data_IF_116947832207
#
_entry.id   IF_116947832207
#
_cell.length_a   1.000
_cell.length_b   1.000
_cell.length_c   1.000
_cell.angle_alpha   90.00
_cell.angle_beta   90.00
_cell.angle_gamma   90.00
#
_symmetry.space_group_name_H-M   'P 1'
#
loop_
_entity.id
_entity.type
_entity.pdbx_description
1 polymer ?
#
# COMPACT_ATOMS: atom_id res chain seq x y z
N UNK A 1 24.89 43.65 49.74
CA UNK A 1 25.01 45.04 49.68
C UNK A 1 26.50 45.21 50.01
N UNK A 2 27.53 45.86 49.33
CA UNK A 2 26.85 47.29 48.74
C UNK A 2 26.76 46.96 46.96
N UNK A 3 25.99 47.54 46.24
CA UNK A 3 25.68 48.90 45.38
C UNK A 3 26.59 48.56 43.98
N UNK A 4 26.29 48.74 43.21
CA UNK A 4 25.47 49.33 41.99
C UNK A 4 25.97 50.63 42.07
N UNK A 5 26.37 51.49 40.77
CA UNK A 5 25.53 52.60 39.61
C UNK A 5 26.24 52.55 38.34
N UNK A 6 25.77 53.35 37.31
CA UNK A 6 25.74 53.09 36.05
C UNK A 6 26.66 54.00 35.35
N UNK A 7 26.33 54.13 33.57
CA UNK A 7 26.38 55.40 32.80
C UNK A 7 25.18 54.94 31.90
N UNK A 8 24.17 55.43 31.51
CA UNK A 8 23.51 55.08 30.46
C UNK A 8 23.46 56.33 29.92
N UNK A 9 23.38 56.62 28.23
CA UNK A 9 22.84 57.75 27.62
C UNK A 9 22.50 57.21 26.39
N UNK A 10 21.84 57.40 25.58
CA UNK A 10 20.47 57.76 25.00
C UNK A 10 20.07 57.52 23.92
N UNK A 11 18.65 56.77 23.63
CA UNK A 11 18.22 57.37 22.16
C UNK A 11 17.74 58.68 21.97
N UNK A 12 16.91 59.27 21.11
CA UNK A 12 15.89 58.11 19.84
C UNK A 12 16.01 58.92 18.18
N UNK A 13 15.77 58.26 17.78
CA UNK A 13 14.23 58.35 16.38
C UNK A 13 13.92 57.84 15.65
N UNK A 14 12.97 56.88 15.37
CA UNK A 14 11.67 56.79 14.65
C UNK A 14 11.98 56.70 12.65
N UNK A 15 12.20 55.71 11.84
CA UNK A 15 11.01 55.33 11.10
C UNK A 15 11.68 55.58 9.61
N UNK A 16 10.95 54.25 9.10
CA UNK A 16 9.88 54.21 8.25
C UNK A 16 9.74 52.32 7.79
N UNK A 17 8.66 52.19 7.07
CA UNK A 17 8.09 50.87 6.48
C UNK A 17 8.08 51.06 5.48
N UNK A 18 8.80 49.96 4.75
CA UNK A 18 7.99 49.21 3.21
C UNK A 18 9.05 48.44 2.95
N UNK A 19 8.60 47.14 2.36
CA UNK A 19 9.07 46.17 1.26
C UNK A 19 10.17 45.26 0.92
N UNK A 20 10.05 44.40 1.29
CA UNK A 20 10.41 43.06 0.31
C UNK A 20 9.91 41.71 0.95
N UNK A 21 9.21 40.88 0.31
CA UNK A 21 8.82 39.73 0.93
C UNK A 21 8.92 39.13 -1.00
N UNK A 22 9.84 37.76 -0.68
CA UNK A 22 9.69 36.76 -2.24
C UNK A 22 11.18 37.39 -2.50
N UNK A 23 12.01 36.48 -2.11
CA UNK A 23 13.00 35.50 -2.62
C UNK A 23 13.88 35.33 -1.56
N UNK A 24 14.19 33.60 -1.91
CA UNK A 24 14.81 32.38 -1.07
C UNK A 24 13.87 31.38 0.06
N UNK A 25 13.12 31.55 -0.17
CA UNK A 25 12.41 29.96 -0.31
C UNK A 25 12.20 29.03 -1.15
N UNK A 26 13.08 27.97 -2.01
CA UNK A 26 13.22 27.58 -2.91
C UNK A 26 13.90 25.98 -2.38
N UNK A 27 13.05 25.52 -2.08
CA UNK A 27 14.10 23.74 -1.59
C UNK A 27 12.83 23.51 -0.80
N UNK A 28 12.23 22.27 -1.25
CA UNK A 28 11.40 20.82 -0.42
C UNK A 28 10.32 21.29 0.26
N UNK A 29 9.38 21.58 0.52
CA UNK A 29 8.16 20.60 0.99
C UNK A 29 7.19 20.34 -0.07
N UNK A 30 6.43 19.49 -0.19
CA UNK A 30 5.32 18.33 -0.39
C UNK A 30 4.84 18.13 -1.87
N UNK A 31 5.26 17.13 -2.11
CA UNK A 31 4.66 16.38 -3.25
C UNK A 31 3.34 15.30 -2.83
N UNK A 32 2.21 16.04 -2.04
CA UNK A 32 1.08 15.58 -2.53
C UNK A 32 0.92 15.49 -3.92
N UNK A 33 1.14 14.74 -4.67
CA UNK A 33 0.94 14.42 -5.96
C UNK A 33 -0.43 13.75 -6.75
N UNK A 34 -1.04 13.00 -6.04
CA UNK A 34 -2.29 12.29 -5.74
C UNK A 34 -3.42 12.85 -6.01
N UNK A 35 -3.62 13.99 -7.50
CA UNK A 35 -4.92 14.75 -7.70
C UNK A 35 -4.55 15.37 -9.39
N UNK A 36 -3.59 15.09 -9.40
CA UNK A 36 -3.14 15.63 -11.46
C UNK A 36 -3.67 15.16 -12.32
N UNK A 37 -4.15 13.77 -12.58
CA UNK A 37 -4.57 13.09 -13.63
C UNK A 37 -5.71 12.93 -13.99
N UNK A 38 -7.17 13.39 -13.20
CA UNK A 38 -8.07 13.00 -13.68
C UNK A 38 -8.98 14.09 -14.63
N UNK A 39 -7.97 15.47 -14.62
CA UNK A 39 -8.32 16.45 -15.39
C UNK A 39 -7.94 16.86 -17.02
N UNK A 40 -7.64 15.86 -17.67
CA UNK A 40 -7.04 16.02 -18.82
C UNK A 40 -7.36 15.84 -20.16
N UNK A 41 -8.80 15.23 -19.83
CA UNK A 41 -9.42 14.31 -21.25
C UNK A 41 -10.66 15.14 -21.05
N UNK A 42 -11.09 16.11 -20.74
CA UNK A 42 -12.38 17.35 -20.86
C UNK A 42 -11.69 18.54 -21.60
N UNK A 43 -10.62 18.75 -21.98
CA UNK A 43 -10.26 20.20 -22.48
C UNK A 43 -10.03 20.26 -24.20
N UNK A 44 -10.67 19.44 -24.60
CA UNK A 44 -10.86 19.02 -26.04
C UNK A 44 -12.49 19.90 -26.61
N UNK A 45 -12.99 20.02 -25.74
CA UNK A 45 -14.66 19.56 -26.85
C UNK A 45 -15.59 20.89 -26.93
N UNK A 46 -15.37 21.99 -26.37
CA UNK A 46 -16.32 23.22 -25.87
C UNK A 46 -15.20 24.38 -26.21
N UNK A 47 -15.25 25.12 -27.76
CA UNK A 47 -14.84 26.02 -28.01
C UNK A 47 -16.04 26.11 -29.55
N UNK A 48 -17.19 26.39 -28.72
CA UNK A 48 -18.13 26.84 -30.10
C UNK A 48 -19.39 27.63 -29.20
N UNK A 49 -19.37 28.91 -29.11
CA UNK A 49 -20.78 29.29 -28.83
C UNK A 49 -21.06 29.86 -27.69
N UNK A 50 -20.64 31.24 -27.32
CA UNK A 50 -21.90 32.52 -26.85
C UNK A 50 -21.96 32.22 -25.67
N UNK A 51 -22.10 33.12 -24.69
CA UNK A 51 -23.00 33.81 -23.69
C UNK A 51 -23.70 34.33 -23.60
N UNK A 52 -25.05 35.04 -22.85
CA UNK A 52 -25.03 34.51 -21.50
C UNK A 52 -26.20 34.23 -20.42
N UNK A 53 -25.91 34.15 -19.08
CA UNK A 53 -26.96 34.49 -17.85
C UNK A 53 -27.73 33.51 -17.63
N UNK A 54 -28.32 32.57 -16.21
CA UNK A 54 -28.55 32.80 -15.57
C UNK A 54 -27.98 32.21 -14.60
N UNK A 55 -28.48 32.44 -13.27
CA UNK A 55 -27.99 32.32 -11.59
C UNK A 55 -27.53 30.71 -11.03
N UNK A 56 -26.83 29.84 -10.93
CA UNK A 56 -26.32 28.80 -11.00
C UNK A 56 -26.32 28.51 -9.35
N UNK A 57 -26.82 27.84 -8.06
CA UNK A 57 -26.55 27.65 -6.93
C UNK A 57 -25.11 26.51 -7.11
N UNK A 58 -24.36 26.42 -6.42
CA UNK A 58 -22.92 25.64 -6.11
C UNK A 58 -23.73 24.40 -5.86
N UNK A 59 -23.56 23.55 -7.21
CA UNK A 59 -23.70 22.06 -7.09
C UNK A 59 -22.81 21.19 -6.32
N UNK A 60 -22.83 20.18 -5.18
CA UNK A 60 -22.22 19.78 -4.39
C UNK A 60 -21.22 19.18 -5.64
N UNK A 61 -19.88 19.19 -4.95
CA UNK A 61 -19.19 17.89 -5.25
C UNK A 61 -19.43 16.23 -5.52
N UNK A 62 -19.06 15.79 -6.38
CA UNK A 62 -19.39 14.65 -6.71
C UNK A 62 -18.58 14.34 -6.11
N UNK A 63 -18.65 13.26 -4.59
CA UNK A 63 -18.07 12.15 -4.32
C UNK A 63 -18.63 11.32 -4.19
N UNK A 64 -18.52 10.67 -5.83
CA UNK A 64 -18.89 8.90 -5.98
C UNK A 64 -17.82 8.02 -5.42
N UNK A 65 -18.18 7.91 -4.43
CA UNK A 65 -17.31 6.49 -3.68
C UNK A 65 -18.14 5.45 -4.30
N UNK A 66 -17.60 4.23 -4.86
CA UNK A 66 -18.15 3.24 -4.99
C UNK A 66 -19.41 2.76 -4.59
N UNK A 67 -20.26 2.85 -5.10
CA UNK A 67 -21.67 2.45 -5.05
C UNK A 67 -22.24 0.92 -4.83
N UNK A 68 -21.36 0.26 -3.80
CA UNK A 68 -21.62 -1.35 -3.99
C UNK A 68 -23.35 -1.48 -3.69
N UNK A 69 -24.39 -1.57 -3.81
CA UNK A 69 -25.86 -2.06 -3.41
C UNK A 69 -25.88 -2.74 -2.05
N UNK A 70 -24.75 -3.32 -1.71
CA UNK A 70 -24.87 -4.38 -0.33
C UNK A 70 -23.45 -4.48 0.01
N UNK A 71 -22.88 -3.43 1.04
CA UNK A 71 -21.69 -3.46 1.98
C UNK A 71 -21.28 -4.77 2.47
N UNK A 72 -20.35 -5.47 2.65
CA UNK A 72 -20.28 -6.93 3.33
C UNK A 72 -19.67 -6.58 4.65
N UNK A 73 -19.84 -7.43 5.41
CA UNK A 73 -19.00 -7.85 6.67
C UNK A 73 -17.34 -8.76 6.05
N UNK A 74 -16.60 -7.97 5.94
CA UNK A 74 -15.13 -8.84 5.82
C UNK A 74 -13.64 -8.58 6.40
N UNK A 75 -12.99 -9.77 6.84
CA UNK A 75 -12.02 -9.39 7.29
C UNK A 75 -10.72 -10.00 6.21
N UNK A 76 -9.52 -9.05 6.09
CA UNK A 76 -8.88 -9.63 5.38
C UNK A 76 -6.91 -9.43 6.15
N UNK A 77 -6.45 -10.04 5.67
CA UNK A 77 -4.98 -10.72 5.67
C UNK A 77 -4.13 -10.33 5.04
N UNK A 78 -3.32 -9.09 4.69
CA UNK A 78 -2.09 -8.69 3.66
C UNK A 78 -1.03 -9.66 3.83
N UNK A 79 -0.55 -10.02 2.95
CA UNK A 79 0.74 -10.90 3.21
C UNK A 79 1.90 -9.85 2.02
N UNK A 80 2.30 -9.36 3.14
CA UNK A 80 3.78 -8.69 2.29
C UNK A 80 5.07 -8.73 2.36
N UNK A 81 5.01 -9.28 0.97
CA UNK A 81 6.78 -9.68 0.83
C UNK A 81 7.92 -8.59 0.99
N UNK A 82 8.50 -9.59 1.76
CA UNK A 82 9.89 -8.70 2.25
C UNK A 82 11.23 -9.68 1.90
N UNK A 83 11.18 -10.51 0.96
CA UNK A 83 12.23 -10.87 0.71
C UNK A 83 13.08 -10.25 -0.33
N UNK A 84 14.46 -10.73 -0.91
CA UNK A 84 15.30 -9.96 -1.39
C UNK A 84 15.23 -9.41 -2.41
N UNK A 85 14.25 -10.28 -3.60
CA UNK A 85 13.70 -9.95 -4.89
C UNK A 85 13.08 -8.62 -5.18
N UNK A 86 12.87 -8.43 -3.88
CA UNK A 86 12.16 -6.57 -3.92
C UNK A 86 12.73 -5.94 -3.82
N UNK A 87 13.77 -6.10 -2.88
CA UNK A 87 15.32 -5.24 -2.91
C UNK A 87 16.09 -4.86 -3.54
N UNK A 88 16.00 -5.81 -4.82
CA UNK A 88 17.19 -6.39 -5.54
C UNK A 88 17.47 -5.36 -6.65
N UNK A 89 19.06 -5.15 -6.74
CA UNK A 89 18.79 -3.45 -7.44
C UNK A 89 19.26 -4.09 -8.95
N UNK A 90 19.24 -5.52 -9.19
CA UNK A 90 19.41 -6.28 -10.50
C UNK A 90 18.08 -7.36 -10.05
N UNK A 91 16.81 -7.00 -11.07
CA UNK A 91 15.95 -7.89 -11.30
C UNK A 91 15.66 -9.46 -11.58
N UNK A 92 16.72 -9.20 -12.59
CA UNK A 92 16.92 -10.36 -13.29
C UNK A 92 17.87 -11.67 -12.75
N UNK A 93 18.69 -11.17 -11.23
CA UNK A 93 19.32 -11.58 -10.31
C UNK A 93 19.42 -11.11 -9.13
N UNK A 94 18.27 -12.01 -8.70
CA UNK A 94 17.90 -11.28 -7.24
C UNK A 94 19.16 -11.65 -6.24
N UNK A 95 19.12 -11.01 -5.45
CA UNK A 95 20.30 -10.99 -4.11
C UNK A 95 18.78 -11.35 -2.67
N UNK A 96 19.37 -11.76 -1.91
CA UNK A 96 19.08 -11.87 -0.45
C UNK A 96 18.70 -10.90 -0.06
N UNK A 97 19.58 -9.71 -0.12
CA UNK A 97 19.19 -8.43 0.30
C UNK A 97 19.13 -8.54 2.08
N UNK A 98 19.88 -9.87 2.77
CA UNK A 98 19.44 -10.07 4.16
C UNK A 98 19.47 -8.27 5.19
N UNK A 99 18.98 -8.21 5.84
CA UNK A 99 18.84 -6.91 6.91
C UNK A 99 19.10 -5.46 5.83
N UNK A 100 18.86 -5.51 4.49
CA UNK A 100 19.46 -4.42 3.84
C UNK A 100 20.55 -3.80 4.11
N UNK A 101 21.29 -4.29 3.53
CA UNK A 101 22.76 -4.17 2.91
C UNK A 101 22.82 -2.82 2.03
N UNK A 102 23.99 -1.76 2.04
CA UNK A 102 24.60 -1.03 0.90
C UNK A 102 23.64 -1.11 0.33
N UNK A 103 23.67 -2.41 -0.56
CA UNK A 103 23.58 -1.83 -2.24
C UNK A 103 22.61 -2.48 -2.66
N UNK A 104 21.08 -2.79 -1.85
CA UNK A 104 19.81 -3.08 -1.96
C UNK A 104 19.47 -1.88 -1.25
N UNK A 105 19.70 -0.54 -0.43
CA UNK A 105 19.72 0.24 0.22
C UNK A 105 19.36 1.84 -0.79
N UNK A 106 18.27 2.44 -1.04
CA UNK A 106 17.76 3.32 -1.55
C UNK A 106 17.98 4.63 -0.47
N UNK A 107 18.82 5.63 -1.05
CA UNK A 107 19.15 6.80 -0.30
C UNK A 107 17.88 7.54 0.31
N UNK A 108 16.63 7.59 -1.02
CA UNK A 108 15.43 8.43 -0.67
C UNK A 108 14.53 7.89 0.89
N UNK A 109 14.86 6.60 0.67
CA UNK A 109 13.68 5.74 2.05
C UNK A 109 14.74 5.98 3.40
N UNK A 110 14.07 5.32 4.31
CA UNK A 110 14.79 5.10 5.98
C UNK A 110 15.04 3.70 5.67
N UNK A 111 16.29 3.05 6.50
CA UNK A 111 16.63 2.10 7.02
C UNK A 111 15.54 0.72 6.99
N UNK A 112 14.80 0.66 7.62
CA UNK A 112 13.55 0.30 7.98
C UNK A 112 12.71 -0.11 6.55
N UNK A 113 12.51 0.73 5.60
CA UNK A 113 12.16 0.62 4.59
C UNK A 113 13.00 -0.11 3.48
N UNK A 114 14.04 0.01 3.58
CA UNK A 114 15.19 -0.45 2.58
C UNK A 114 15.59 0.21 1.12
N UNK A 115 14.34 0.39 0.36
CA UNK A 115 14.33 0.62 -0.94
C UNK A 115 13.01 0.72 -1.32
N UNK A 116 12.70 1.87 -2.18
CA UNK A 116 11.43 2.43 -2.78
C UNK A 116 10.64 1.17 -3.11
N UNK A 117 11.11 -0.06 -3.66
CA UNK A 117 9.97 -0.89 -3.94
C UNK A 117 9.32 -1.91 -3.05
N UNK A 118 9.91 -1.95 -1.62
CA UNK A 118 9.12 -2.02 0.20
C UNK A 118 8.37 -0.87 0.20
N UNK A 119 8.70 0.63 -0.20
CA UNK A 119 8.21 1.73 -0.10
C UNK A 119 6.55 1.69 -0.47
N UNK A 120 6.66 0.91 -2.01
CA UNK A 120 5.21 0.90 -2.67
C UNK A 120 4.81 0.02 -2.31
N UNK A 121 4.98 -1.22 -1.60
CA UNK A 121 4.19 -1.90 -1.08
C UNK A 121 3.61 -1.64 0.26
N UNK A 122 4.30 -0.92 1.11
CA UNK A 122 3.52 0.06 2.20
C UNK A 122 2.73 1.00 1.57
N UNK A 123 2.75 1.11 0.81
CA UNK A 123 1.97 2.63 0.34
C UNK A 123 0.40 2.11 -0.21
N UNK A 124 0.72 0.87 -0.99
CA UNK A 124 -0.48 0.70 -1.60
C UNK A 124 -1.52 -0.21 -0.58
N UNK A 125 -0.17 -1.24 0.14
CA UNK A 125 -1.52 -1.41 1.58
C UNK A 125 -2.10 -0.43 2.41
N UNK A 126 -1.39 0.95 2.79
CA UNK A 126 -2.11 1.39 3.39
C UNK A 126 -3.72 2.17 2.39
N UNK A 127 -2.96 2.64 1.32
CA UNK A 127 -4.35 3.26 0.11
C UNK A 127 -5.23 1.72 0.35
N UNK A 128 -5.18 0.59 -0.09
CA UNK A 128 -6.29 -0.37 0.21
C UNK A 128 -6.56 -0.12 1.69
N UNK A 129 -6.07 -0.02 2.63
CA UNK A 129 -6.66 -0.41 3.97
C UNK A 129 -7.54 1.08 3.86
N UNK A 130 -6.88 2.39 3.29
CA UNK A 130 -7.66 3.68 3.79
C UNK A 130 -9.33 3.85 2.66
N UNK A 131 -8.90 2.79 1.74
CA UNK A 131 -10.08 3.07 1.17
C UNK A 131 -11.30 1.98 1.41
N UNK A 132 -10.67 0.80 1.68
CA UNK A 132 -11.93 -0.26 2.15
C UNK A 132 -12.31 0.00 3.79
N UNK A 133 -11.84 1.20 4.05
CA UNK A 133 -12.09 1.69 5.49
C UNK A 133 -13.81 2.68 5.63
N UNK A 134 -13.29 2.92 3.98
CA UNK A 134 -14.72 3.53 3.88
C UNK A 134 -16.08 3.10 3.95
N UNK A 135 -16.03 2.12 3.71
CA UNK A 135 -17.27 1.12 3.45
C UNK A 135 -18.10 1.08 5.29
N UNK A 136 -19.30 0.86 5.44
CA UNK A 136 -19.63 0.98 6.52
C UNK A 136 -19.94 -0.70 7.10
N UNK A 137 -19.09 -1.61 6.39
CA UNK A 137 -18.89 -2.94 6.65
C UNK A 137 -18.59 -3.16 7.36
N UNK A 138 -18.77 -4.06 8.52
CA UNK A 138 -17.64 -4.72 9.72
C UNK A 138 -16.09 -5.38 9.02
N UNK A 139 -14.97 -4.83 9.58
CA UNK A 139 -14.21 -4.81 8.89
C UNK A 139 -12.73 -5.32 10.38
N UNK A 140 -11.83 -6.19 9.84
CA UNK A 140 -10.54 -6.47 10.48
C UNK A 140 -9.36 -6.35 9.62
N UNK A 141 -8.49 -6.12 9.83
CA UNK A 141 -7.49 -6.13 8.92
C UNK A 141 -5.69 -6.53 9.63
N UNK A 142 -5.31 -7.82 9.25
CA UNK A 142 -4.08 -8.46 9.79
C UNK A 142 -3.15 -8.02 8.44
N UNK A 143 -1.83 -8.04 9.26
CA UNK A 143 -0.56 -8.00 8.43
C UNK A 143 0.19 -8.89 8.94
N UNK A 144 0.89 -9.87 7.48
CA UNK A 144 1.78 -10.45 7.63
C UNK A 144 2.97 -10.37 6.81
N UNK A 145 4.42 -9.93 7.38
CA UNK A 145 5.09 -9.90 6.75
C UNK A 145 5.97 -11.06 6.59
N UNK A 146 6.41 -11.41 5.48
CA UNK A 146 7.29 -12.96 5.33
C UNK A 146 8.53 -12.60 3.79
N UNK A 147 9.34 -13.09 4.51
CA UNK A 147 10.53 -13.59 3.16
C UNK A 147 11.04 -14.55 3.37
N UNK A 148 12.09 -14.94 4.41
CA UNK A 148 13.01 -17.01 5.04
C UNK A 148 11.70 -17.50 5.50
N UNK A 149 10.74 -16.82 5.99
CA UNK A 149 10.21 -16.95 7.14
C UNK A 149 8.70 -16.15 7.15
N UNK A 150 7.69 -16.44 7.80
CA UNK A 150 6.63 -15.66 7.97
C UNK A 150 6.04 -14.99 9.51
N UNK A 151 5.72 -14.29 10.06
CA UNK A 151 4.86 -13.91 11.13
C UNK A 151 3.92 -12.85 10.83
N UNK A 152 3.12 -13.03 11.65
CA UNK A 152 1.93 -12.21 12.14
C UNK A 152 2.43 -10.90 13.18
N UNK A 153 1.88 -9.37 12.08
CA UNK A 153 2.44 -7.86 12.97
C UNK A 153 1.56 -7.83 13.80
N UNK A 154 1.84 -7.28 14.69
CA UNK A 154 0.87 -6.81 16.20
C UNK A 154 -0.07 -5.98 15.63
N UNK A 155 -1.40 -5.40 15.46
CA UNK A 155 -1.88 -4.97 15.44
C UNK A 155 -3.08 -4.87 15.67
N UNK A 156 -4.61 -3.99 16.31
CA UNK A 156 -5.60 -4.28 16.85
C UNK A 156 -6.49 -4.35 16.26
N UNK A 157 -6.30 -4.60 14.26
CA UNK A 157 -6.99 -4.67 13.22
C UNK A 157 -8.26 -3.49 12.94
N UNK A 158 -8.40 -2.75 13.21
CA UNK A 158 -8.96 -1.30 12.83
C UNK A 158 -7.47 -0.58 12.11
N UNK A 159 -8.18 0.36 11.10
CA UNK A 159 -7.57 1.52 10.43
C UNK A 159 -6.29 1.61 10.68
N UNK A 160 -6.23 2.48 12.14
CA UNK A 160 -4.98 3.19 12.42
C UNK A 160 -3.66 2.37 12.97
N UNK A 161 -3.87 1.30 13.68
CA UNK A 161 -3.40 0.45 14.01
C UNK A 161 -2.65 -0.22 13.26
N UNK A 162 -3.25 -0.84 12.15
CA UNK A 162 -2.91 -0.94 10.48
C UNK A 162 -1.91 -0.43 9.83
N UNK A 163 -2.41 0.96 9.37
CA UNK A 163 -1.41 2.00 8.98
C UNK A 163 0.14 2.23 9.96
N UNK A 164 0.02 2.33 11.20
CA UNK A 164 0.82 2.10 12.14
C UNK A 164 2.00 1.27 11.82
N UNK A 165 1.21 0.07 12.07
CA UNK A 165 1.65 -1.52 11.78
C UNK A 165 2.92 -1.58 10.49
N UNK A 166 2.25 -0.98 9.51
CA UNK A 166 2.92 -1.09 8.23
C UNK A 166 3.71 -0.13 8.23
N UNK A 167 3.90 1.35 8.54
CA UNK A 167 4.58 1.86 8.16
C UNK A 167 6.11 1.29 9.43
N UNK A 168 5.75 0.87 10.62
CA UNK A 168 7.04 0.46 11.33
C UNK A 168 7.53 -0.80 10.77
N UNK A 169 7.29 -1.28 10.07
CA UNK A 169 7.81 -2.46 9.04
C UNK A 169 9.20 -2.30 8.97
N UNK A 170 10.16 -3.15 9.47
CA UNK A 170 11.65 -3.33 9.24
C UNK A 170 11.93 -4.01 8.05
N UNK A 171 12.55 -4.18 6.65
CA UNK A 171 12.77 -4.96 5.33
C UNK A 171 13.68 -5.72 6.70
N UNK A 172 13.50 -6.49 6.01
CA UNK A 172 14.07 -8.23 6.57
C UNK A 172 15.25 -8.53 5.47
N UNK A 173 14.59 -8.90 4.07
CA UNK A 173 15.13 -9.79 3.36
C UNK A 173 15.00 -11.10 3.08
N UNK A 174 15.66 -11.85 2.43
CA UNK A 174 16.23 -13.29 1.98
C UNK A 174 15.53 -13.98 1.41
N UNK A 175 15.59 -15.21 1.49
CA UNK A 175 14.52 -16.40 0.55
C UNK A 175 13.23 -15.44 0.69
N UNK A 176 12.17 -16.61 -0.21
CA UNK A 176 10.63 -15.89 -0.80
C UNK A 176 9.48 -17.09 0.08
N UNK A 177 8.98 -17.53 1.38
CA UNK A 177 8.37 -18.24 1.63
C UNK A 177 6.75 -17.89 1.64
N UNK A 178 6.05 -18.67 0.52
CA UNK A 178 4.88 -18.51 0.55
C UNK A 178 3.90 -19.50 1.36
N UNK A 179 4.11 -20.65 1.97
CA UNK A 179 3.58 -21.24 2.30
C UNK A 179 3.89 -20.65 4.25
N UNK A 180 4.81 -20.10 4.26
CA UNK A 180 4.41 -19.57 5.75
C UNK A 180 3.27 -18.02 5.61
N UNK A 181 3.81 -17.36 4.49
CA UNK A 181 2.55 -16.68 4.34
C UNK A 181 1.49 -16.73 4.42
N UNK A 182 0.70 -17.68 3.81
CA UNK A 182 -0.53 -18.36 3.49
C UNK A 182 -0.87 -18.58 5.20
N UNK A 183 -0.04 -19.22 5.53
CA UNK A 183 -0.57 -20.17 6.52
C UNK A 183 -0.49 -19.20 7.99
N UNK A 184 0.60 -18.30 8.11
CA UNK A 184 0.14 -17.10 9.10
C UNK A 184 -0.76 -16.17 8.59
N UNK A 185 -1.31 -15.68 7.46
CA UNK A 185 -2.80 -15.34 7.34
C UNK A 185 -3.94 -15.64 7.77
N UNK A 186 -3.69 -17.36 7.48
CA UNK A 186 -5.09 -18.21 7.62
C UNK A 186 -5.20 -18.30 9.40
N UNK A 187 -4.37 -18.51 9.90
CA UNK A 187 -4.07 -18.50 11.19
C UNK A 187 -4.57 -16.93 12.22
N UNK A 188 -4.44 -15.79 11.59
CA UNK A 188 -4.52 -14.80 11.69
C UNK A 188 -6.63 -14.97 11.45
N UNK A 189 -6.65 -15.37 10.31
CA UNK A 189 -8.47 -15.47 9.84
C UNK A 189 -9.52 -15.91 10.34
N UNK A 190 -8.72 -16.88 10.92
CA UNK A 190 -8.87 -18.00 11.76
C UNK A 190 -10.11 -17.90 13.54
N UNK A 191 -9.63 -16.04 13.50
CA UNK A 191 -10.48 -15.85 14.75
C UNK A 191 -11.49 -14.73 14.76
N UNK A 192 -11.97 -14.70 13.07
CA UNK A 192 -12.77 -13.93 12.75
C UNK A 192 -14.31 -13.88 13.18
N UNK A 193 -14.63 -12.89 13.04
CA UNK A 193 -16.64 -12.90 13.26
C UNK A 193 -17.24 -13.89 12.07
N UNK A 194 -18.02 -14.68 12.91
CA UNK A 194 -18.95 -15.41 12.03
C UNK A 194 -19.33 -14.90 11.02
N UNK A 195 -19.85 -15.07 9.70
CA UNK A 195 -20.14 -14.60 8.86
C UNK A 195 -19.82 -13.51 7.85
N UNK A 196 -18.45 -13.13 8.22
CA UNK A 196 -17.67 -12.16 7.45
C UNK A 196 -16.40 -12.81 6.08
N UNK A 197 -16.72 -12.21 5.20
CA UNK A 197 -16.23 -13.12 4.17
C UNK A 197 -14.65 -12.69 4.21
N UNK A 198 -13.83 -13.79 4.30
CA UNK A 198 -12.26 -13.98 4.26
C UNK A 198 -11.18 -13.13 3.06
N UNK A 199 -10.85 -12.77 3.20
CA UNK A 199 -10.03 -12.29 2.02
C UNK A 199 -8.47 -12.15 2.43
N UNK A 200 -7.48 -13.12 1.93
CA UNK A 200 -5.87 -12.90 1.66
C UNK A 200 -5.51 -12.38 0.53
N UNK A 201 -4.66 -11.29 0.89
CA UNK A 201 -4.33 -10.33 -0.17
C UNK A 201 -2.52 -10.79 -0.43
N UNK A 202 -1.71 -11.16 -1.13
CA UNK A 202 -0.81 -12.15 -1.44
C UNK A 202 0.71 -11.19 -2.53
N UNK A 203 1.03 -9.72 -1.70
CA UNK A 203 1.96 -9.09 -2.64
C UNK A 203 3.09 -9.39 -2.56
N UNK A 204 3.70 -10.08 -3.92
CA UNK A 204 4.93 -10.32 -4.06
C UNK A 204 5.75 -9.90 -5.45
N UNK A 205 6.78 -10.52 -5.65
CA UNK A 205 7.46 -10.21 -7.09
C UNK A 205 8.17 -11.82 -7.63
N UNK A 206 8.16 -12.68 -6.78
CA UNK A 206 8.91 -13.73 -6.69
C UNK A 206 7.77 -14.85 -7.06
N UNK A 207 8.64 -16.36 -7.37
CA UNK A 207 8.02 -17.25 -6.96
C UNK A 207 8.82 -17.90 -5.36
N UNK A 208 8.20 -18.69 -4.87
CA UNK A 208 8.87 -19.33 -3.77
C UNK A 208 9.41 -19.83 -3.95
N UNK A 209 10.46 -19.93 -2.87
CA UNK A 209 12.19 -20.42 -2.71
C UNK A 209 12.46 -21.16 -1.25
N UNK A 210 10.62 -21.38 -0.34
CA UNK A 210 10.97 -21.80 0.48
C UNK A 210 9.89 -22.63 0.89
N UNK A 211 9.95 -23.41 1.81
CA UNK A 211 10.54 -24.19 2.32
C UNK A 211 12.19 -25.25 0.90
N UNK A 212 12.93 -25.14 1.42
CA UNK A 212 14.28 -26.07 0.93
C UNK A 212 13.80 -27.56 -0.23
N UNK A 213 12.92 -28.32 0.04
CA UNK A 213 12.84 -29.15 -0.61
C UNK A 213 11.31 -29.22 -1.43
N UNK A 214 10.70 -28.15 -1.41
CA UNK A 214 9.56 -28.03 -2.25
C UNK A 214 8.78 -27.09 -1.90
N UNK A 215 9.18 -25.66 -2.29
CA UNK A 215 9.07 -24.38 -2.11
C UNK A 215 7.92 -24.22 -2.86
N UNK A 216 7.83 -24.54 -3.71
CA UNK A 216 6.49 -24.27 -4.70
C UNK A 216 4.99 -25.06 -4.35
N UNK A 217 5.49 -26.43 -3.77
CA UNK A 217 4.09 -27.54 -3.13
C UNK A 217 4.07 -27.40 -1.67
N UNK A 218 4.59 -26.77 -1.15
CA UNK A 218 4.29 -26.22 0.26
C UNK A 218 3.10 -25.15 -0.23
N UNK A 219 3.39 -24.12 -0.91
CA UNK A 219 2.66 -23.15 -0.94
C UNK A 219 1.43 -23.37 -1.55
N UNK A 220 1.64 -24.30 -2.42
CA UNK A 220 0.11 -24.75 -3.09
C UNK A 220 -0.63 -25.65 -1.66
N UNK A 221 0.03 -26.22 -1.65
CA UNK A 221 -0.67 -26.85 0.05
C UNK A 221 -0.99 -25.93 1.19
N UNK A 222 -0.40 -25.20 1.45
CA UNK A 222 -1.06 -23.88 2.21
C UNK A 222 -2.46 -23.09 1.54
N UNK A 223 -2.15 -23.35 0.27
CA UNK A 223 -3.43 -22.12 -0.23
C UNK A 223 -3.79 -23.06 -0.72
N UNK A 224 -3.88 -24.34 -0.51
CA UNK A 224 -5.49 -25.38 -0.65
C UNK A 224 -6.23 -25.62 0.59
N UNK A 225 -5.26 -25.42 1.96
CA UNK A 225 -5.79 -25.76 3.17
C UNK A 225 -6.58 -24.33 3.08
N UNK A 226 -5.74 -22.90 3.09
CA UNK A 226 -6.51 -21.73 2.97
C UNK A 226 -7.90 -21.30 2.17
N UNK A 227 -8.13 -21.69 1.21
CA UNK A 227 -9.15 -22.06 0.15
C UNK A 227 -10.62 -23.28 1.07
N UNK A 228 -9.75 -24.42 1.63
CA UNK A 228 -10.62 -25.01 2.37
C UNK A 228 -11.37 -24.73 3.43
N UNK A 229 -10.52 -23.60 4.18
CA UNK A 229 -11.21 -23.06 5.64
C UNK A 229 -12.34 -21.85 4.80
N UNK A 230 -12.57 -21.42 3.70
CA UNK A 230 -13.68 -20.32 3.00
C UNK A 230 -12.60 -18.91 3.09
N UNK A 231 -11.53 -19.05 2.62
CA UNK A 231 -10.56 -17.92 2.57
C UNK A 231 -10.18 -17.89 0.91
N UNK A 232 -10.19 -16.73 0.95
CA UNK A 232 -10.17 -16.00 -0.79
C UNK A 232 -8.88 -15.06 -0.68
N UNK A 233 -7.40 -16.13 -1.88
CA UNK A 233 -6.58 -15.71 -1.71
C UNK A 233 -6.77 -15.11 -3.68
N UNK A 234 -6.21 -13.95 -3.17
CA UNK A 234 -6.15 -12.95 -4.11
C UNK A 234 -4.50 -12.27 -4.72
N UNK A 235 -4.08 -13.07 -5.50
CA UNK A 235 -2.59 -12.69 -5.46
C UNK A 235 -2.71 -11.24 -6.23
N UNK A 236 -1.34 -10.28 -6.25
CA UNK A 236 -1.02 -9.45 -5.91
C UNK A 236 0.39 -9.52 -6.79
N UNK A 237 0.36 -9.28 -7.95
CA UNK A 237 2.06 -9.93 -8.69
C UNK A 237 2.76 -8.41 -9.29
N UNK A 238 4.14 -8.19 -9.12
CA UNK A 238 4.84 -7.50 -9.60
C UNK A 238 5.96 -8.41 -10.49
N UNK A 239 5.31 -8.33 -11.84
CA UNK A 239 6.05 -9.27 -12.82
C UNK A 239 7.55 -8.34 -13.55
N UNK A 240 8.41 -9.17 -13.60
CA UNK A 240 9.58 -8.81 -14.34
C UNK A 240 9.71 -9.13 -16.12
N UNK A 241 10.52 -8.94 -16.93
CA UNK A 241 10.56 -9.39 -18.02
C UNK A 241 11.06 -10.96 -18.19
N UNK A 242 10.18 -11.95 -18.81
CA UNK A 242 10.83 -12.86 -18.54
C UNK A 242 10.54 -14.21 -17.23
N UNK A 243 9.67 -13.74 -16.35
CA UNK A 243 9.28 -14.50 -15.14
C UNK A 243 7.70 -15.03 -15.45
N UNK A 244 7.45 -15.61 -16.84
CA UNK A 244 6.13 -15.92 -17.15
C UNK A 244 5.39 -17.33 -16.00
N UNK A 245 6.74 -18.24 -15.69
CA UNK A 245 6.28 -18.83 -14.72
C UNK A 245 5.91 -18.23 -12.83
N UNK A 246 6.02 -17.25 -12.70
CA UNK A 246 5.56 -16.40 -12.02
C UNK A 246 3.76 -16.14 -11.80
N UNK A 247 3.52 -15.97 -12.55
CA UNK A 247 2.02 -15.46 -12.91
C UNK A 247 1.03 -17.00 -12.76
N UNK A 248 1.96 -18.19 -13.85
CA UNK A 248 1.10 -19.42 -13.03
C UNK A 248 1.28 -20.12 -11.55
N UNK A 249 2.33 -19.78 -11.43
CA UNK A 249 2.29 -20.10 -10.24
C UNK A 249 1.70 -19.28 -8.81
N UNK A 250 1.43 -17.87 -9.27
CA UNK A 250 0.57 -17.39 -8.65
C UNK A 250 -1.11 -17.42 -9.05
N UNK A 251 -1.51 -17.83 -10.12
CA UNK A 251 -2.79 -18.52 -10.93
C UNK A 251 -2.88 -19.68 -9.85
N UNK A 252 -2.01 -20.71 -9.49
CA UNK A 252 -2.38 -21.40 -9.13
C UNK A 252 -2.83 -22.06 -7.96
N UNK A 253 -2.11 -20.57 -6.99
CA UNK A 253 -2.60 -20.58 -5.57
C UNK A 253 -3.62 -19.24 -5.18
N UNK A 254 -4.25 -18.95 -6.48
CA UNK A 254 -5.16 -18.19 -6.64
C UNK A 254 -6.91 -18.85 -6.19
N UNK A 255 -7.53 -18.39 -5.45
CA UNK A 255 -8.98 -18.62 -5.27
C UNK A 255 -9.55 -18.98 -6.27
N UNK A 256 -9.88 -17.66 -7.53
CA UNK A 256 -10.64 -17.80 -8.69
C UNK A 256 -9.49 -18.61 -9.84
N UNK A 257 -8.36 -18.26 -9.83
CA UNK A 257 -7.23 -18.48 -10.97
C UNK A 257 -7.00 -17.24 -11.36
N UNK A 258 -7.53 -15.61 -10.97
CA UNK A 258 -7.03 -14.39 -11.69
C UNK A 258 -6.05 -13.97 -10.47
N UNK A 259 -4.99 -13.18 -11.31
CA UNK A 259 -3.97 -12.40 -10.47
C UNK A 259 -4.06 -11.03 -11.00
N UNK A 260 -4.04 -9.91 -10.13
CA UNK A 260 -3.59 -8.66 -10.46
C UNK A 260 -2.88 -8.66 -10.39
N UNK A 261 -1.86 -8.22 -11.90
CA UNK A 261 -0.33 -7.84 -12.57
C UNK A 261 0.03 -6.65 -12.47
N UNK A 262 1.59 -6.12 -12.74
CA UNK A 262 1.87 -5.03 -13.05
C UNK A 262 3.07 -5.33 -13.12
N UNK A 263 3.44 -4.22 -14.42
CA UNK A 263 5.98 -4.39 -14.57
C UNK A 263 6.40 -3.68 -13.61
N UNK A 264 5.84 -3.33 -12.52
CA UNK A 264 7.31 -2.17 -11.63
C UNK A 264 6.21 -2.06 -10.43
N UNK A 265 6.59 -2.03 -9.29
CA UNK A 265 6.34 -1.36 -8.02
C UNK A 265 5.34 -0.40 -7.61
N UNK A 266 5.85 0.64 -8.32
CA UNK A 266 5.13 2.28 -8.64
C UNK A 266 3.80 1.51 -9.18
N UNK A 267 3.74 1.28 -10.19
CA UNK A 267 2.03 1.06 -11.00
C UNK A 267 1.12 0.02 -9.85
N UNK A 268 0.98 -0.48 -8.94
CA UNK A 268 0.55 -1.15 -7.98
C UNK A 268 -0.66 -0.45 -7.52
N UNK A 269 -0.42 1.35 -7.28
CA UNK A 269 -1.35 2.58 -7.25
C UNK A 269 -2.65 2.11 -8.24
N UNK A 270 -2.57 1.45 -9.26
CA UNK A 270 -3.84 1.57 -10.62
C UNK A 270 -4.35 0.40 -10.28
N UNK A 271 -4.63 -0.67 -9.48
CA UNK A 271 -4.94 -1.92 -9.09
C UNK A 271 -5.81 -1.86 -8.36
N UNK A 272 -5.52 -0.47 -7.41
CA UNK A 272 -6.71 -0.50 -6.05
C UNK A 272 -8.14 -0.50 -6.23
N UNK A 273 -8.92 0.36 -7.57
CA UNK A 273 -9.88 0.46 -7.91
C UNK A 273 -10.40 -1.30 -8.18
N UNK A 274 -10.04 -1.75 -8.66
CA UNK A 274 -10.87 -3.51 -9.15
C UNK A 274 -10.54 -4.01 -7.78
N UNK A 275 -9.51 -4.34 -6.92
CA UNK A 275 -9.81 -5.03 -5.91
C UNK A 275 -10.30 -4.38 -4.74
N UNK A 276 -10.01 -3.22 -4.88
CA UNK A 276 -11.92 -2.84 -3.73
C UNK A 276 -13.15 -3.12 -4.29
N UNK A 277 -13.21 -3.07 -5.50
CA UNK A 277 -14.55 -3.44 -5.82
C UNK A 277 -14.75 -5.40 -5.35
N UNK A 278 -13.51 -5.81 -6.06
CA UNK A 278 -13.92 -7.23 -6.05
C UNK A 278 -14.12 -7.58 -4.16
N UNK A 279 -13.39 -6.99 -3.07
CA UNK A 279 -13.74 -7.44 -1.89
C UNK A 279 -15.09 -6.42 -1.10
N UNK A 280 -15.30 -5.50 -1.19
CA UNK A 280 -16.30 -4.44 -0.89
C UNK A 280 -17.67 -5.17 -1.27
N UNK A 281 -17.57 -4.96 -2.89
CA UNK A 281 -18.48 -5.85 -3.17
C UNK A 281 -19.26 -6.90 -3.15
N UNK A 282 -20.29 -7.44 -2.88
CA UNK A 282 -20.44 -8.75 -2.86
C UNK A 282 -21.23 -8.63 -4.32
N UNK A 283 -20.79 -10.02 -5.32
CA UNK A 283 -21.54 -10.75 -6.63
C UNK A 283 -22.66 -11.34 -6.32
N UNK A 284 -23.46 -10.43 -7.15
CA UNK A 284 -25.08 -10.97 -6.91
C UNK A 284 -25.09 -12.43 -7.26
N UNK A 285 -25.17 -13.06 -6.52
CA UNK A 285 -25.40 -14.77 -6.55
C UNK A 285 -27.07 -14.56 -7.30
N UNK A 286 -27.41 -14.66 -8.45
CA UNK A 286 -28.64 -15.25 -8.81
C UNK A 286 -28.94 -16.17 -8.40
#
# INVERSE_FOLDING_TARGET
LPKCRPQAFAEPFRGAVHKSIAESFRGALHKSFAESFRGALYKSFVESFGAPSESIVPTALPSSSPSCSKEVDFDMCFALDMSGSVCSPNKNQPELCSSCPDQCKDSAVNDGTCCDEFRSIQDFTIDMVTALDSFDGQKSYSIVQFASSGSLVPSSGDKQSTIDSVNGLDYTGGFTNHAEAIDRCREALSSTSLGSNKYMLVITDAVSTRPSQDPVGSAIASADLAKGDDINIIPVFVMFPGQDSGLDFMSTISSDGNVFNVTDFESLEFLEQDLIEQVSCSADIN
#
